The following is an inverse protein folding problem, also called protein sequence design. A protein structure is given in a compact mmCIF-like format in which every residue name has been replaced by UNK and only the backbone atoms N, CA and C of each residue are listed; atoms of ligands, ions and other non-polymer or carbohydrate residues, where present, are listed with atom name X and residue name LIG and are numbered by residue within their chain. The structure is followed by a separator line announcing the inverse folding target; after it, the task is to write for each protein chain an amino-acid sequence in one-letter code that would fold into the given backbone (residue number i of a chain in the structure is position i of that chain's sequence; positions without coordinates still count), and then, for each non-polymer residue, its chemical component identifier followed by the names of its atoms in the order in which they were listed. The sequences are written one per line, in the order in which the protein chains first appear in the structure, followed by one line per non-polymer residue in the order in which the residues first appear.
data_IF_338978247296
#
_entry.id   IF_338978247296
#
_cell.length_a   1.000
_cell.length_b   1.000
_cell.length_c   1.000
_cell.angle_alpha   90.00
_cell.angle_beta   90.00
_cell.angle_gamma   90.00
#
_symmetry.space_group_name_H-M   'P 1'
#
loop_
_entity.id
_entity.type
_entity.pdbx_description
1 polymer ?
#
# COMPACT_ATOMS: atom_id res chain seq x y z
N UNK A 1 17.82 -10.11 -10.50
CA UNK A 1 18.89 -9.50 -10.82
C UNK A 1 18.62 -8.57 -11.64
N UNK A 2 18.45 -8.83 -12.80
CA UNK A 2 18.42 -7.78 -14.31
C UNK A 2 17.26 -6.46 -13.41
N UNK A 3 16.29 -7.02 -12.88
CA UNK A 3 14.66 -6.34 -12.11
C UNK A 3 15.22 -5.30 -11.29
N UNK A 4 16.63 -5.50 -10.05
CA UNK A 4 16.88 -4.72 -8.82
C UNK A 4 18.48 -3.78 -9.87
N UNK A 5 18.73 -3.62 -11.06
CA UNK A 5 19.57 -2.86 -11.80
C UNK A 5 18.63 -1.40 -12.01
N UNK A 6 19.49 -0.59 -11.26
CA UNK A 6 19.12 0.73 -10.49
C UNK A 6 18.59 1.03 -9.55
N UNK A 7 18.21 -0.16 -8.58
CA UNK A 7 17.92 0.73 -7.04
C UNK A 7 19.40 1.17 -6.75
N UNK A 8 19.58 1.90 -5.21
CA UNK A 8 20.56 2.34 -4.29
C UNK A 8 20.30 0.96 -3.65
N UNK A 9 19.33 0.81 -2.67
CA UNK A 9 19.02 -0.25 -1.95
C UNK A 9 18.14 -1.14 -2.55
N UNK A 10 18.63 -2.77 -1.92
CA UNK A 10 18.17 -4.14 -1.83
C UNK A 10 17.98 -4.16 -0.54
N UNK A 11 16.79 -4.38 0.20
CA UNK A 11 16.79 -4.87 1.40
C UNK A 11 15.59 -6.03 1.77
N UNK A 12 16.03 -7.15 2.45
CA UNK A 12 15.51 -8.76 2.56
C UNK A 12 15.06 -8.61 4.34
N UNK A 13 14.04 -9.79 4.29
CA UNK A 13 14.43 -10.20 5.76
C UNK A 13 14.99 -11.58 5.29
N UNK A 14 15.79 -12.00 5.98
CA UNK A 14 16.34 -13.36 6.17
C UNK A 14 16.45 -13.65 7.27
N UNK A 15 15.40 -15.03 6.57
CA UNK A 15 14.91 -16.15 8.51
C UNK A 15 15.38 -17.52 8.25
N UNK A 16 16.76 -17.31 8.49
CA UNK A 16 17.63 -18.34 8.85
C UNK A 16 18.92 -17.74 9.16
N UNK A 17 19.56 -18.84 9.26
CA UNK A 17 21.18 -18.83 10.11
C UNK A 17 22.08 -19.21 9.22
N UNK A 18 23.39 -18.45 8.81
CA UNK A 18 24.39 -18.62 8.44
C UNK A 18 25.28 -19.14 9.52
N UNK A 19 25.46 -20.91 9.28
CA UNK A 19 26.53 -21.19 10.60
C UNK A 19 27.33 -22.56 10.23
N UNK A 20 28.30 -22.53 10.90
CA UNK A 20 28.86 -24.15 11.24
C UNK A 20 28.44 -25.05 12.16
N UNK A 21 27.96 -24.18 12.80
CA UNK A 21 27.66 -24.76 14.31
C UNK A 21 26.58 -26.36 14.34
N UNK A 22 26.87 -27.31 14.60
CA UNK A 22 26.23 -28.00 14.86
C UNK A 22 25.06 -28.23 16.10
N UNK A 23 24.90 -27.23 16.85
CA UNK A 23 24.45 -27.17 18.38
C UNK A 23 23.28 -25.97 17.52
N UNK A 24 22.00 -26.52 17.34
CA UNK A 24 20.51 -26.13 17.37
C UNK A 24 19.75 -25.72 18.38
N UNK A 25 18.86 -24.75 18.78
CA UNK A 25 18.25 -24.93 19.51
C UNK A 25 16.50 -25.95 19.45
N UNK A 26 16.25 -25.93 20.53
CA UNK A 26 15.02 -27.11 20.77
C UNK A 26 13.62 -26.77 20.12
N UNK A 27 13.76 -26.62 19.04
CA UNK A 27 12.54 -25.97 18.02
C UNK A 27 12.48 -27.02 16.81
N UNK A 28 11.26 -27.28 16.34
CA UNK A 28 10.59 -27.75 15.33
C UNK A 28 11.42 -27.45 14.23
N UNK A 29 11.23 -26.89 13.68
CA UNK A 29 12.39 -26.26 12.51
C UNK A 29 13.51 -24.90 12.98
N UNK A 30 14.73 -25.53 12.37
CA UNK A 30 16.12 -24.70 12.19
C UNK A 30 16.40 -24.69 10.87
N UNK A 31 16.60 -23.09 10.54
CA UNK A 31 17.16 -23.19 9.11
C UNK A 31 18.96 -22.95 9.17
N UNK A 32 19.43 -23.40 8.53
CA UNK A 32 20.92 -23.38 8.47
C UNK A 32 21.35 -23.58 6.91
N UNK A 33 22.24 -22.71 6.76
CA UNK A 33 23.09 -22.58 5.06
C UNK A 33 24.56 -22.45 5.88
N UNK A 34 25.32 -22.89 4.69
CA UNK A 34 26.54 -22.47 5.03
C UNK A 34 26.92 -20.93 4.72
N UNK A 35 28.08 -20.51 5.88
CA UNK A 35 28.55 -19.01 6.24
C UNK A 35 29.07 -18.45 4.68
N UNK A 36 29.87 -19.46 3.62
CA UNK A 36 29.85 -18.76 2.37
C UNK A 36 29.03 -18.30 1.73
N UNK A 37 27.92 -18.94 1.70
CA UNK A 37 27.11 -18.80 0.65
C UNK A 37 26.39 -17.20 1.43
N UNK A 38 26.26 -16.87 1.88
CA UNK A 38 26.23 -15.04 2.06
C UNK A 38 26.74 -14.10 1.02
N UNK A 39 27.89 -15.02 0.47
CA UNK A 39 28.67 -14.08 -0.86
C UNK A 39 27.04 -14.20 -1.69
N UNK A 40 26.20 -15.34 -2.02
CA UNK A 40 25.02 -15.07 -2.99
C UNK A 40 24.11 -14.09 -2.76
N UNK A 41 23.68 -14.06 -1.55
CA UNK A 41 23.12 -12.43 -1.57
C UNK A 41 23.93 -11.14 -1.93
N UNK A 42 25.26 -10.99 -1.81
CA UNK A 42 25.78 -9.94 -2.46
C UNK A 42 25.60 -9.78 -4.19
N UNK A 43 26.43 -11.29 -4.61
CA UNK A 43 26.21 -11.75 -5.84
C UNK A 43 24.67 -11.03 -6.37
N UNK A 44 23.50 -11.37 -5.19
CA UNK A 44 22.18 -10.85 -6.15
C UNK A 44 21.74 -9.67 -5.87
N UNK A 45 22.58 -8.57 -5.66
CA UNK A 45 22.37 -7.09 -5.41
C UNK A 45 21.58 -6.72 -3.53
N UNK A 46 21.83 -7.93 -2.52
CA UNK A 46 21.38 -7.51 -1.55
C UNK A 46 22.12 -6.10 -0.69
N UNK A 47 21.74 -5.70 -0.25
CA UNK A 47 22.52 -4.52 0.49
C UNK A 47 22.39 -4.71 1.89
N UNK A 48 21.27 -4.73 2.43
CA UNK A 48 20.96 -4.95 3.66
C UNK A 48 19.84 -6.38 3.59
N UNK A 49 20.13 -7.02 5.22
CA UNK A 49 19.12 -7.99 5.73
C UNK A 49 19.35 -8.19 7.03
N UNK A 50 18.08 -7.99 7.04
CA UNK A 50 17.15 -8.02 8.64
C UNK A 50 17.51 -9.61 9.37
N UNK A 51 17.75 -9.59 10.40
CA UNK A 51 17.70 -10.43 11.51
C UNK A 51 17.01 -10.09 12.16
N UNK A 52 15.86 -9.70 12.46
CA UNK A 52 14.78 -9.10 13.31
C UNK A 52 13.90 -10.34 13.28
N UNK A 53 14.31 -11.52 13.40
CA UNK A 53 12.94 -12.90 13.10
C UNK A 53 12.80 -13.75 14.33
N UNK A 54 12.14 -14.37 14.59
CA UNK A 54 12.07 -16.00 15.27
C UNK A 54 13.43 -16.82 14.36
N UNK A 55 13.80 -16.86 13.64
CA UNK A 55 14.73 -17.98 13.20
C UNK A 55 16.41 -17.27 13.47
N UNK A 56 16.32 -16.00 14.04
CA UNK A 56 17.75 -15.86 13.72
C UNK A 56 18.86 -16.30 14.82
N UNK A 57 17.83 -16.88 16.04
CA UNK A 57 18.81 -17.96 17.04
C UNK A 57 18.80 -19.07 16.81
N UNK A 58 18.39 -19.75 15.67
CA UNK A 58 17.81 -21.25 15.51
C UNK A 58 19.33 -21.93 15.77
N UNK A 59 20.82 -21.54 15.69
CA UNK A 59 21.93 -22.22 15.91
C UNK A 59 22.66 -21.31 17.29
N UNK A 60 21.42 -20.71 18.04
CA UNK A 60 21.85 -19.74 19.34
C UNK A 60 22.67 -18.48 19.06
N UNK A 61 23.49 -18.07 20.00
CA UNK A 61 24.14 -16.89 19.49
C UNK A 61 25.65 -16.96 19.21
N UNK A 62 26.11 -18.81 19.25
CA UNK A 62 26.58 -18.48 18.53
C UNK A 62 26.36 -18.72 16.66
N UNK A 63 25.51 -19.44 16.45
CA UNK A 63 24.84 -18.89 15.08
C UNK A 63 24.45 -17.64 14.69
N UNK A 64 23.43 -17.01 15.58
CA UNK A 64 23.38 -15.46 15.70
C UNK A 64 25.30 -14.79 15.45
N UNK A 65 25.80 -14.59 16.06
CA UNK A 65 27.25 -14.09 15.62
C UNK A 65 27.81 -14.46 14.42
N UNK A 66 27.48 -15.90 13.53
CA UNK A 66 28.15 -16.10 12.32
C UNK A 66 27.20 -15.33 11.48
N UNK A 67 25.80 -15.40 11.22
CA UNK A 67 25.31 -15.04 10.45
C UNK A 67 25.74 -13.44 10.55
N UNK A 68 25.62 -12.71 11.68
CA UNK A 68 26.11 -11.41 11.46
C UNK A 68 27.60 -11.51 10.73
N UNK A 69 28.86 -11.82 10.81
CA UNK A 69 30.03 -11.67 10.32
C UNK A 69 30.24 -12.33 9.08
N UNK A 70 29.22 -13.57 8.76
CA UNK A 70 29.31 -14.05 7.14
C UNK A 70 28.37 -12.78 6.14
N UNK A 71 27.40 -12.03 6.57
CA UNK A 71 26.93 -10.47 6.17
C UNK A 71 27.73 -9.74 5.72
N UNK A 72 28.69 -9.75 7.23
CA UNK A 72 29.44 -8.02 7.13
C UNK A 72 30.75 -8.64 6.19
N UNK A 73 30.81 -9.79 6.16
CA UNK A 73 32.36 -10.05 5.31
C UNK A 73 31.93 -9.61 4.03
N UNK A 74 30.74 -9.97 3.40
CA UNK A 74 30.25 -10.45 2.14
C UNK A 74 29.59 -8.79 1.42
N UNK A 75 29.39 -7.89 2.59
CA UNK A 75 29.40 -6.59 2.08
C UNK A 75 27.72 -6.27 2.14
N UNK A 76 27.09 -7.32 3.19
CA UNK A 76 25.56 -6.67 3.07
C UNK A 76 25.50 -6.26 4.52
N UNK A 77 24.81 -5.28 4.78
CA UNK A 77 24.80 -4.72 6.05
C UNK A 77 23.44 -5.45 7.28
N UNK A 78 23.42 -6.13 8.37
CA UNK A 78 22.50 -6.93 8.78
C UNK A 78 21.54 -5.12 9.74
N UNK A 79 20.44 -5.53 9.86
CA UNK A 79 19.20 -4.55 10.22
C UNK A 79 19.01 -5.29 11.44
N UNK A 80 18.35 -4.96 12.53
CA UNK A 80 17.91 -5.31 13.73
C UNK A 80 18.38 -6.27 14.55
N UNK A 81 19.80 -6.22 14.37
CA UNK A 81 21.05 -6.60 15.77
C UNK A 81 21.26 -5.55 16.61
N UNK A 82 21.01 -4.51 16.48
CA UNK A 82 20.77 -3.62 17.83
C UNK A 82 19.69 -3.10 17.66
N UNK A 83 19.41 -1.87 18.70
CA UNK A 83 17.75 -1.34 19.04
C UNK A 83 17.89 -0.02 18.23
N UNK A 84 18.65 0.11 16.96
CA UNK A 84 19.03 1.54 16.39
C UNK A 84 18.13 1.64 14.93
N UNK A 85 17.68 2.46 14.43
CA UNK A 85 17.49 2.65 13.14
C UNK A 85 18.78 3.10 12.14
N UNK A 86 19.20 2.04 11.00
CA UNK A 86 20.14 2.10 10.57
C UNK A 86 19.83 3.20 8.95
N UNK A 87 20.81 3.87 9.33
CA UNK A 87 20.83 5.11 8.17
C UNK A 87 21.36 4.29 6.82
N UNK A 88 20.10 4.42 5.39
CA UNK A 88 20.12 4.53 4.38
C UNK A 88 20.38 5.72 3.66
N UNK A 89 21.92 6.05 3.37
CA UNK A 89 22.32 7.35 2.27
C UNK A 89 23.05 7.46 1.82
N UNK A 90 22.60 8.25 0.55
CA UNK A 90 23.54 8.34 -0.68
C UNK A 90 23.68 10.04 -0.66
N UNK A 91 24.15 10.40 -1.90
CA UNK A 91 24.73 11.92 -1.95
C UNK A 91 22.74 12.86 -2.42
N UNK A 92 22.14 12.15 -2.37
CA UNK A 92 20.58 12.64 -2.75
C UNK A 92 19.52 12.38 -2.02
N UNK A 93 19.51 11.32 -0.78
CA UNK A 93 18.73 10.97 0.31
C UNK A 93 19.39 10.22 1.42
N UNK A 94 18.63 10.68 2.03
CA UNK A 94 18.66 9.95 3.64
C UNK A 94 17.37 9.44 4.24
N UNK A 95 17.49 7.98 4.61
CA UNK A 95 16.17 7.57 5.15
C UNK A 95 17.05 6.20 6.08
N UNK A 96 16.38 6.28 7.08
CA UNK A 96 16.04 5.27 8.19
C UNK A 96 15.39 4.19 8.26
N UNK A 97 16.28 3.16 8.63
CA UNK A 97 14.67 1.83 8.49
C UNK A 97 15.44 1.15 9.96
N UNK A 98 14.25 0.46 11.15
CA UNK A 98 14.38 0.48 11.97
C UNK A 98 13.82 -1.29 11.81
N UNK A 99 14.51 -2.19 12.29
CA UNK A 99 13.94 -3.54 12.03
C UNK A 99 13.16 -3.81 13.37
N UNK A 100 12.41 -4.75 13.32
CA UNK A 100 12.05 -5.48 14.82
C UNK A 100 11.40 -7.02 14.20
N UNK A 101 11.43 -7.60 15.54
CA UNK A 101 10.46 -8.94 15.63
C UNK A 101 9.44 -8.87 16.59
N UNK A 102 8.41 -9.37 16.01
CA UNK A 102 7.42 -9.84 17.79
C UNK A 102 6.98 -11.22 17.88
N UNK A 103 7.27 -11.84 16.85
CA UNK A 103 7.66 -13.18 17.03
C UNK A 103 8.83 -14.28 17.69
N UNK A 104 9.85 -13.48 17.87
CA UNK A 104 11.11 -13.90 18.40
C UNK A 104 10.61 -14.35 19.85
N UNK A 105 10.23 -15.46 20.59
CA UNK A 105 9.97 -16.04 21.85
C UNK A 105 10.78 -15.76 22.44
N UNK A 106 12.12 -15.24 22.47
CA UNK A 106 13.61 -15.14 23.28
C UNK A 106 13.73 -13.34 23.30
N UNK A 107 13.94 -12.88 24.41
CA UNK A 107 14.03 -11.27 24.93
C UNK A 107 16.16 -10.97 24.17
N UNK A 108 16.46 -12.25 23.10
CA UNK A 108 17.88 -11.63 23.45
C UNK A 108 17.53 -10.25 21.52
N UNK A 109 16.68 -10.22 20.86
CA UNK A 109 16.57 -9.44 19.95
C UNK A 109 16.19 -8.10 20.84
N UNK A 110 16.74 -7.07 20.19
CA UNK A 110 16.52 -5.75 20.74
C UNK A 110 15.30 -5.27 20.71
N UNK A 111 14.49 -5.19 20.00
CA UNK A 111 13.14 -4.71 19.85
C UNK A 111 12.35 -6.29 19.52
N UNK A 112 11.83 -7.07 20.56
CA UNK A 112 10.91 -8.32 20.89
C UNK A 112 9.84 -7.90 21.69
N UNK A 113 9.48 -6.78 21.53
CA UNK A 113 8.34 -5.86 22.25
C UNK A 113 7.55 -4.85 21.59
N UNK A 114 6.35 -5.04 21.51
CA UNK A 114 5.51 -3.87 20.43
C UNK A 114 5.94 -2.18 21.55
N UNK A 115 5.79 -1.99 23.06
CA UNK A 115 6.41 -1.04 23.77
C UNK A 115 7.64 -0.55 23.21
N UNK A 116 8.33 -1.40 23.03
CA UNK A 116 9.78 -1.27 22.82
C UNK A 116 10.41 -0.09 21.67
N UNK A 117 9.32 -1.09 20.75
CA UNK A 117 9.34 -0.60 19.49
C UNK A 117 8.72 0.58 19.26
N UNK A 118 7.51 1.08 19.82
CA UNK A 118 6.66 2.58 19.78
C UNK A 118 7.61 3.48 20.72
N UNK A 119 8.27 2.98 21.22
CA UNK A 119 9.68 4.03 22.52
C UNK A 119 10.47 4.01 21.20
N UNK A 120 11.00 3.47 20.47
CA UNK A 120 12.12 3.67 20.22
C UNK A 120 12.17 4.39 19.14
N UNK A 121 11.00 3.86 18.18
CA UNK A 121 10.37 4.74 16.69
C UNK A 121 10.02 6.86 17.33
N UNK A 122 9.45 6.88 18.83
CA UNK A 122 9.07 7.82 19.24
C UNK A 122 10.38 8.85 19.29
N UNK A 123 11.24 8.11 19.87
CA UNK A 123 12.68 8.82 20.55
C UNK A 123 13.22 9.16 19.29
N UNK A 124 13.76 8.23 18.29
CA UNK A 124 14.24 8.37 16.95
C UNK A 124 13.57 9.80 16.15
N UNK A 125 12.38 9.83 15.61
CA UNK A 125 11.36 10.83 15.18
C UNK A 125 11.38 12.39 16.20
N UNK A 126 12.06 12.25 17.12
CA UNK A 126 11.51 13.12 18.05
C UNK A 126 12.74 13.61 17.46
N UNK A 127 14.01 12.80 17.81
CA UNK A 127 15.80 13.47 17.72
C UNK A 127 15.85 13.85 16.39
N UNK A 128 15.09 13.45 15.31
CA UNK A 128 15.71 13.06 13.51
C UNK A 128 14.31 13.63 12.83
N UNK A 129 13.50 14.34 13.57
CA UNK A 129 12.26 14.52 12.40
C UNK A 129 11.93 14.59 11.06
N UNK A 130 13.12 15.15 10.64
CA UNK A 130 13.71 15.43 8.75
C UNK A 130 14.04 14.31 8.55
N UNK A 131 14.10 12.84 8.87
CA UNK A 131 14.28 11.65 8.55
C UNK A 131 13.45 10.73 8.11
N UNK A 132 12.78 10.32 6.73
CA UNK A 132 11.87 9.18 6.13
C UNK A 132 12.57 8.27 7.54
N UNK A 133 11.66 7.74 8.27
CA UNK A 133 11.74 6.16 9.07
C UNK A 133 10.75 4.89 8.28
N UNK A 134 11.50 3.83 8.02
CA UNK A 134 11.21 2.38 7.62
C UNK A 134 10.80 2.08 8.91
N UNK A 135 9.76 1.55 9.00
CA UNK A 135 9.56 0.34 10.22
C UNK A 135 9.80 -1.28 9.51
N UNK A 136 9.94 -1.87 9.54
CA UNK A 136 10.67 -3.06 8.89
C UNK A 136 10.25 -4.58 10.10
N UNK A 137 9.24 -5.10 10.09
CA UNK A 137 8.31 -5.67 11.36
C UNK A 137 8.62 -7.09 10.95
N UNK A 138 8.69 -7.80 11.36
CA UNK A 138 8.42 -9.50 11.80
C UNK A 138 7.74 -9.86 12.89
N UNK A 139 6.04 -9.73 12.16
CA UNK A 139 4.71 -9.70 13.03
C UNK A 139 3.99 -11.06 12.56
N UNK A 140 2.83 -11.07 13.05
CA UNK A 140 1.72 -11.91 12.88
C UNK A 140 1.03 -13.07 13.01
N UNK A 141 0.66 -13.72 12.27
CA UNK A 141 0.63 -15.12 12.50
C UNK A 141 0.94 -16.20 11.13
N UNK A 142 1.33 -17.59 10.99
CA UNK A 142 2.30 -17.86 10.03
C UNK A 142 0.80 -17.99 9.19
N UNK A 143 0.51 -18.49 7.76
CA UNK A 143 0.02 -18.87 7.01
C UNK A 143 -1.36 -18.33 7.23
N UNK A 144 -1.70 -16.74 8.00
CA UNK A 144 -2.74 -16.22 8.29
C UNK A 144 -3.02 -15.28 6.65
N UNK A 145 -3.79 -15.56 6.06
CA UNK A 145 -4.30 -14.73 4.86
C UNK A 145 -4.58 -13.23 5.00
N UNK A 146 -5.07 -12.75 6.43
CA UNK A 146 -5.30 -11.34 6.53
C UNK A 146 -4.83 -10.98 7.77
N UNK A 147 -3.84 -9.67 7.92
CA UNK A 147 -3.91 -8.92 8.94
C UNK A 147 -4.61 -9.48 10.28
N UNK A 148 -4.30 -9.88 12.00
CA UNK A 148 -4.73 -9.29 12.99
C UNK A 148 -4.88 -8.02 13.26
N UNK A 149 -6.31 -7.88 14.10
CA UNK A 149 -6.36 -6.80 14.78
C UNK A 149 -5.55 -5.75 15.60
N UNK A 150 -4.92 -7.17 16.15
CA UNK A 150 -3.49 -5.99 16.73
C UNK A 150 -2.27 -5.60 16.07
N UNK A 151 -2.09 -6.48 14.99
CA UNK A 151 -1.01 -5.98 14.02
C UNK A 151 -2.00 -4.56 13.63
N UNK A 152 -3.13 -4.19 13.20
CA UNK A 152 -3.58 -3.33 12.17
C UNK A 152 -3.86 -2.18 13.51
N UNK A 153 -4.18 -2.49 15.01
CA UNK A 153 -3.89 -1.35 15.89
C UNK A 153 -2.19 -1.13 15.91
N UNK A 154 -1.61 -1.21 16.24
CA UNK A 154 0.44 -1.32 16.54
C UNK A 154 0.80 -0.28 15.17
N UNK A 155 -0.21 -0.99 13.55
CA UNK A 155 0.26 -0.14 12.58
C UNK A 155 -0.38 1.54 12.75
N UNK A 156 -1.54 1.46 13.43
CA UNK A 156 -2.02 3.11 13.48
C UNK A 156 -1.41 3.57 14.61
N UNK A 157 -0.77 3.02 15.61
CA UNK A 157 -0.05 3.46 16.77
C UNK A 157 1.67 3.81 16.14
N UNK A 158 2.13 3.18 15.29
CA UNK A 158 3.04 3.32 14.77
C UNK A 158 3.10 4.47 13.79
N UNK A 159 2.19 4.38 13.07
CA UNK A 159 2.00 5.65 11.91
C UNK A 159 1.63 6.59 12.64
N UNK A 160 0.81 6.71 13.65
CA UNK A 160 0.47 8.57 14.46
C UNK A 160 2.18 8.80 15.16
N UNK A 161 3.23 7.97 14.70
CA UNK A 161 4.31 8.78 15.85
C UNK A 161 4.82 9.48 14.15
N UNK A 162 4.81 9.46 13.16
CA UNK A 162 5.30 10.34 11.97
C UNK A 162 6.22 9.57 10.98
N UNK A 163 6.17 8.00 11.34
CA UNK A 163 6.47 6.72 10.29
C UNK A 163 6.38 7.49 8.98
N UNK A 164 7.51 7.00 8.08
CA UNK A 164 6.85 6.98 6.61
C UNK A 164 6.68 5.75 5.45
N UNK A 165 7.20 4.64 5.96
CA UNK A 165 6.50 3.31 5.66
C UNK A 165 6.54 2.28 7.21
N UNK A 166 5.52 1.28 6.76
CA UNK A 166 5.94 -0.16 7.45
C UNK A 166 5.40 -1.20 6.39
N UNK A 167 6.73 -1.91 7.07
CA UNK A 167 6.88 -3.14 5.97
C UNK A 167 6.94 -4.53 6.53
N UNK A 168 6.31 -5.41 6.56
CA UNK A 168 5.78 -6.74 7.74
C UNK A 168 6.09 -7.53 6.60
N UNK A 169 6.38 -9.07 7.67
CA UNK A 169 6.98 -10.26 7.25
C UNK A 169 6.64 -11.32 8.52
N UNK A 170 6.97 -12.28 8.18
CA UNK A 170 6.54 -13.70 8.72
C UNK A 170 5.11 -14.00 8.50
N UNK A 171 4.10 -13.88 7.89
CA UNK A 171 2.78 -14.73 7.72
C UNK A 171 3.07 -16.14 6.49
N UNK A 172 4.78 -15.88 5.85
CA UNK A 172 4.68 -16.28 4.68
C UNK A 172 3.75 -16.29 3.74
N UNK A 173 2.26 -16.10 3.58
CA UNK A 173 1.52 -15.26 2.48
C UNK A 173 1.23 -13.59 2.12
N UNK A 174 1.16 -13.36 1.34
CA UNK A 174 1.18 -12.11 0.79
C UNK A 174 -0.33 -11.40 2.08
N UNK A 175 -0.42 -10.75 2.32
CA UNK A 175 -1.68 -10.07 3.40
C UNK A 175 -1.43 -8.62 2.33
N UNK A 176 -2.61 -8.20 2.65
CA UNK A 176 -3.34 -6.62 1.93
C UNK A 176 -2.51 -5.09 2.65
N UNK A 177 -2.82 -4.40 2.06
CA UNK A 177 -2.10 -2.91 2.32
C UNK A 177 -2.87 -2.28 2.76
N UNK A 178 -2.85 -1.57 3.59
CA UNK A 178 -3.20 -0.08 4.10
C UNK A 178 -2.92 1.42 4.23
N UNK A 179 -3.39 2.56 3.66
CA UNK A 179 -2.58 3.79 4.17
C UNK A 179 -3.49 4.05 5.37
N UNK A 180 -2.44 4.45 6.38
CA UNK A 180 -3.22 4.82 7.75
C UNK A 180 -2.90 6.57 7.62
N UNK A 181 -3.48 7.27 7.54
CA UNK A 181 -2.96 8.83 6.69
C UNK A 181 -2.25 8.43 5.82
N UNK A 182 -0.91 9.12 5.43
CA UNK A 182 -0.10 9.20 4.54
C UNK A 182 0.72 7.98 4.52
N UNK A 183 0.77 7.15 5.54
CA UNK A 183 1.81 6.15 5.77
C UNK A 183 1.14 4.64 5.11
N UNK A 184 2.37 4.21 4.47
CA UNK A 184 1.82 2.75 3.64
C UNK A 184 2.40 1.48 4.55
N UNK A 185 1.22 0.68 4.55
CA UNK A 185 1.19 -0.47 6.07
C UNK A 185 1.41 -1.83 4.66
N UNK A 186 2.05 -2.52 4.63
CA UNK A 186 2.41 -3.83 4.16
C UNK A 186 2.37 -4.56 5.65
N UNK A 187 0.98 -5.36 5.44
CA UNK A 187 1.68 -6.39 6.74
C UNK A 187 2.21 -7.37 6.56
N UNK A 188 2.04 -8.12 5.35
CA UNK A 188 3.11 -9.09 4.95
C UNK A 188 3.31 -9.28 3.57
N UNK A 189 4.62 -9.29 2.99
CA UNK A 189 4.88 -8.72 1.17
C UNK A 189 5.16 -10.62 0.80
N UNK A 190 4.92 -11.33 1.76
CA UNK A 190 5.02 -13.40 1.24
C UNK A 190 7.01 -13.59 0.88
N UNK A 191 7.15 -14.53 0.15
CA UNK A 191 8.05 -15.25 0.42
C UNK A 191 8.87 -15.04 -0.98
N UNK A 192 9.91 -14.55 -0.98
CA UNK A 192 10.83 -14.46 -1.81
C UNK A 192 11.41 -15.42 -2.59
N UNK A 193 12.26 -16.02 -1.53
CA UNK A 193 12.87 -17.64 -1.68
C UNK A 193 12.63 -17.88 -0.77
N UNK A 194 12.03 -19.54 -0.93
CA UNK A 194 12.07 -20.18 1.03
C UNK A 194 11.62 -21.64 0.00
N UNK A 195 11.95 -22.56 0.88
CA UNK A 195 12.00 -24.23 0.71
C UNK A 195 10.73 -24.91 1.24
N UNK A 196 10.05 -23.96 1.47
CA UNK A 196 8.88 -24.88 2.42
C UNK A 196 7.55 -24.83 0.83
N UNK A 197 6.90 -25.49 0.71
CA UNK A 197 5.70 -25.65 -0.32
C UNK A 197 4.18 -25.69 0.30
N UNK A 198 3.94 -24.82 1.01
CA UNK A 198 2.52 -24.65 2.12
C UNK A 198 1.55 -23.80 0.70
N UNK A 199 0.15 -23.93 1.05
CA UNK A 199 -0.63 -23.63 0.16
C UNK A 199 -0.55 -22.37 0.53
N UNK A 200 -0.58 -20.80 -0.85
CA UNK A 200 -0.67 -19.35 -0.78
C UNK A 200 0.80 -18.68 -0.40
N UNK A 201 1.68 -19.94 0.13
CA UNK A 201 3.07 -19.91 0.15
C UNK A 201 4.07 -19.39 -0.91
N UNK A 202 3.62 -19.36 -2.46
CA UNK A 202 4.36 -19.61 -3.80
C UNK A 202 3.83 -18.25 -4.55
N UNK A 203 3.33 -17.04 -3.73
CA UNK A 203 3.36 -16.14 -4.17
C UNK A 203 3.51 -14.86 -2.98
N UNK A 204 3.92 -13.64 -4.04
CA UNK A 204 5.01 -12.84 -2.96
C UNK A 204 4.92 -11.40 -4.03
N UNK A 205 5.26 -10.11 -3.14
CA UNK A 205 5.24 -8.96 -3.35
C UNK A 205 6.89 -8.07 -3.50
N UNK A 206 7.52 -7.38 -4.25
CA UNK A 206 8.73 -7.19 -4.29
C UNK A 206 7.95 -5.74 -4.56
N UNK A 207 8.29 -4.71 -3.36
CA UNK A 207 7.95 -3.90 -2.59
C UNK A 207 9.02 -2.53 -2.98
N UNK A 208 9.05 -1.49 -4.26
CA UNK A 208 9.67 -0.30 -4.55
C UNK A 208 9.30 0.73 -4.29
N UNK A 209 10.27 0.96 -2.98
CA UNK A 209 10.07 2.85 -2.82
C UNK A 209 11.11 3.27 -3.26
N UNK A 210 10.51 4.82 -4.28
CA UNK A 210 11.22 5.58 -3.84
C UNK A 210 11.43 7.55 -3.04
N UNK A 211 12.20 7.11 -2.46
CA UNK A 211 12.29 8.18 -1.18
C UNK A 211 13.70 8.99 -1.31
N UNK A 212 13.01 10.54 -0.98
CA UNK A 212 13.99 11.62 -0.98
C UNK A 212 14.40 12.28 0.16
N UNK A 213 13.41 13.49 0.54
CA UNK A 213 13.14 13.81 2.05
C UNK A 213 11.99 13.39 2.23
N UNK A 214 10.95 12.88 1.31
CA UNK A 214 10.15 11.64 1.55
C UNK A 214 9.35 10.55 0.96
N UNK A 215 8.46 10.01 1.64
CA UNK A 215 8.38 8.52 0.12
C UNK A 215 7.33 9.38 -1.05
N UNK A 216 8.01 8.95 -2.09
CA UNK A 216 7.57 9.77 -3.45
C UNK A 216 6.28 8.56 -3.93
N UNK A 217 6.88 7.50 -3.90
CA UNK A 217 6.16 6.70 -5.31
C UNK A 217 6.64 5.70 -4.42
N UNK A 218 5.68 4.02 -4.81
CA UNK A 218 5.59 2.89 -4.26
C UNK A 218 5.43 2.09 -6.04
N UNK A 219 6.34 1.04 -5.83
CA UNK A 219 6.05 0.32 -7.16
C UNK A 219 6.35 -1.20 -6.65
N UNK A 220 5.09 -1.84 -7.09
CA UNK A 220 4.85 -3.00 -6.91
C UNK A 220 5.18 -3.94 -7.96
N UNK A 221 5.53 -5.38 -7.73
CA UNK A 221 6.01 -5.93 -8.52
C UNK A 221 5.84 -7.64 -8.25
N UNK A 222 4.36 -8.11 -8.46
CA UNK A 222 4.21 -9.50 -8.20
C UNK A 222 5.19 -10.59 -8.77
N UNK A 223 5.38 -11.61 -7.66
CA UNK A 223 6.04 -12.85 -8.28
C UNK A 223 5.25 -14.10 -7.67
N UNK A 224 5.56 -14.64 -8.38
CA UNK A 224 5.33 -16.58 -7.98
C UNK A 224 6.73 -17.18 -7.65
N UNK A 225 7.02 -18.36 -6.96
CA UNK A 225 7.77 -18.98 -6.50
C UNK A 225 7.58 -20.35 -7.76
N UNK A 226 8.28 -20.55 -8.07
CA UNK A 226 8.63 -22.06 -9.05
C UNK A 226 9.75 -22.74 -8.42
N UNK A 227 9.68 -23.76 -8.12
CA UNK A 227 10.49 -24.75 -7.29
C UNK A 227 11.73 -23.70 -6.17
N UNK A 228 11.09 -23.24 -5.69
CA UNK A 228 11.63 -21.96 -4.33
C UNK A 228 12.24 -20.62 -4.90
N UNK A 229 12.15 -20.60 -6.43
CA UNK A 229 12.91 -19.76 -7.29
C UNK A 229 11.71 -18.25 -7.73
N UNK A 230 11.99 -17.31 -7.70
CA UNK A 230 11.24 -15.64 -7.50
C UNK A 230 11.24 -15.70 -9.43
N UNK A 231 9.91 -15.96 -10.32
CA UNK A 231 9.55 -16.01 -11.18
C UNK A 231 8.50 -14.85 -11.37
N UNK A 232 8.52 -13.82 -12.48
CA UNK A 232 7.62 -13.37 -12.93
C UNK A 232 6.13 -13.46 -13.54
N UNK A 233 5.36 -13.76 -12.81
CA UNK A 233 4.13 -14.59 -13.84
C UNK A 233 3.70 -13.60 -14.61
N UNK A 234 3.04 -14.81 -15.71
CA UNK A 234 1.94 -13.90 -16.86
C UNK A 234 1.05 -12.61 -16.27
N UNK A 235 0.63 -11.44 -17.48
CA UNK A 235 -0.19 -10.39 -16.50
C UNK A 235 -1.24 -11.02 -15.71
N UNK A 236 -1.88 -12.06 -16.46
CA UNK A 236 -3.22 -13.06 -16.40
C UNK A 236 -3.20 -12.78 -14.25
N UNK A 237 -1.90 -13.75 -14.22
CA UNK A 237 -1.74 -13.98 -13.09
C UNK A 237 -1.13 -12.68 -11.97
N UNK A 238 -0.33 -11.82 -12.67
CA UNK A 238 -0.31 -10.62 -11.73
C UNK A 238 -1.28 -10.02 -11.35
N UNK A 239 -2.61 -10.03 -12.00
CA UNK A 239 -3.81 -9.67 -11.61
C UNK A 239 -4.36 -10.14 -10.40
N UNK A 240 -4.68 -11.20 -10.50
CA UNK A 240 -5.27 -11.99 -9.37
C UNK A 240 -4.60 -11.91 -8.32
N UNK A 241 -2.85 -12.06 -7.92
CA UNK A 241 -2.23 -11.66 -6.61
C UNK A 241 -2.75 -10.32 -6.49
N UNK A 242 -2.80 -9.08 -7.44
CA UNK A 242 -2.95 -7.92 -7.27
C UNK A 242 -4.36 -7.34 -6.63
N UNK A 243 -5.20 -8.66 -7.23
CA UNK A 243 -6.57 -8.28 -6.65
C UNK A 243 -6.79 -9.00 -5.20
N UNK A 244 -6.69 -10.01 -5.00
CA UNK A 244 -6.33 -10.60 -3.73
C UNK A 244 -5.71 -9.75 -2.80
N UNK A 245 -4.59 -9.32 -2.83
CA UNK A 245 -3.70 -8.29 -2.38
C UNK A 245 -4.29 -6.82 -1.98
N UNK A 246 -5.48 -6.02 -3.02
CA UNK A 246 -6.21 -5.32 -2.64
C UNK A 246 -7.83 -5.46 -1.72
N UNK A 247 -8.12 -7.22 -1.43
CA UNK A 247 -9.22 -7.52 -0.88
C UNK A 247 -8.74 -6.72 0.26
N UNK A 248 -9.68 -6.31 1.18
CA UNK A 248 -9.39 -5.67 2.53
C UNK A 248 -8.51 -4.57 2.64
N UNK A 249 -8.41 -3.86 1.55
CA UNK A 249 -7.25 -2.64 1.75
C UNK A 249 -8.33 -1.46 1.47
N UNK A 250 -9.31 -0.98 2.05
CA UNK A 250 -10.05 0.17 1.83
C UNK A 250 -9.02 1.21 1.31
N UNK A 251 -9.84 2.44 0.51
CA UNK A 251 -9.27 3.23 -0.18
C UNK A 251 -7.75 3.11 -0.60
N UNK A 252 -7.44 2.08 -1.25
CA UNK A 252 -6.23 2.04 -1.76
C UNK A 252 -6.51 1.38 -3.39
N UNK A 253 -5.54 2.21 -4.39
CA UNK A 253 -5.15 2.54 -5.87
C UNK A 253 -4.10 1.91 -5.94
N UNK A 254 -4.23 1.09 -6.80
CA UNK A 254 -3.14 0.71 -8.19
C UNK A 254 -3.54 0.65 -10.10
N UNK A 255 -2.23 1.19 -9.89
CA UNK A 255 -2.14 1.88 -11.57
C UNK A 255 -1.32 1.20 -12.39
N UNK A 256 -1.61 0.57 -13.32
CA UNK A 256 -0.69 -0.40 -14.21
C UNK A 256 -0.12 0.39 -15.42
N UNK A 257 0.78 0.53 -15.80
CA UNK A 257 1.67 0.96 -16.40
C UNK A 257 3.35 0.49 -16.97
N UNK A 258 3.64 0.71 -18.06
CA UNK A 258 4.79 0.14 -18.91
C UNK A 258 5.83 -0.06 -17.53
N UNK A 259 6.03 0.90 -16.68
CA UNK A 259 7.06 0.68 -15.28
C UNK A 259 6.66 0.22 -14.53
N UNK A 260 5.36 -0.65 -14.35
CA UNK A 260 5.01 -2.27 -13.57
C UNK A 260 3.73 -1.06 -12.69
N UNK A 261 3.30 -1.82 -11.78
CA UNK A 261 2.06 -1.29 -10.53
C UNK A 261 2.50 -0.20 -9.94
N UNK A 262 1.93 0.95 -9.48
CA UNK A 262 2.16 2.01 -8.76
C UNK A 262 0.96 1.79 -8.21
N UNK A 263 1.53 2.14 -6.51
CA UNK A 263 0.03 2.26 -5.48
C UNK A 263 0.36 3.44 -5.38
N UNK A 264 -1.09 3.72 -4.32
CA UNK A 264 -1.18 5.62 -3.99
C UNK A 264 -3.24 5.25 -3.26
N UNK A 265 -2.85 5.60 -2.12
CA UNK A 265 -4.22 6.18 -1.97
C UNK A 265 -5.24 6.56 -3.02
N UNK A 266 -6.24 5.75 -2.68
CA UNK A 266 -7.58 6.34 -3.95
C UNK A 266 -8.15 7.68 -4.37
N UNK A 267 -7.92 8.12 -3.15
CA UNK A 267 -8.67 9.71 -3.47
C UNK A 267 -7.28 10.31 -4.10
N UNK A 268 -5.91 10.18 -4.06
CA UNK A 268 -4.95 10.64 -4.77
C UNK A 268 -4.58 10.20 -6.44
N UNK A 269 -5.78 9.30 -6.96
CA UNK A 269 -5.58 8.96 -7.92
C UNK A 269 -6.03 10.00 -9.47
N UNK A 270 -5.20 9.82 -10.31
CA UNK A 270 -5.58 11.23 -11.04
C UNK A 270 -5.35 10.55 -12.67
N UNK A 271 -6.55 10.61 -13.14
CA UNK A 271 -7.07 9.50 -14.57
C UNK A 271 -6.26 10.44 -15.72
N UNK A 272 -5.39 11.56 -15.44
CA UNK A 272 -4.38 11.93 -16.49
C UNK A 272 -3.04 11.03 -16.60
N UNK A 273 -3.20 10.32 -15.86
CA UNK A 273 -2.01 9.80 -15.40
C UNK A 273 -1.57 9.08 -16.49
N UNK A 274 -0.82 8.28 -16.90
CA UNK A 274 -0.12 7.07 -17.87
C UNK A 274 -0.28 5.96 -17.52
N UNK A 275 -1.53 5.54 -17.52
CA UNK A 275 -1.78 4.32 -16.91
C UNK A 275 -2.78 3.61 -18.12
N UNK A 276 -2.85 1.92 -18.40
CA UNK A 276 -3.87 0.85 -18.93
C UNK A 276 -4.85 1.03 -17.97
N UNK A 277 -4.57 0.39 -16.98
CA UNK A 277 -5.36 0.01 -16.08
C UNK A 277 -5.60 0.86 -14.76
N UNK A 278 -6.87 0.73 -13.67
CA UNK A 278 -6.58 1.50 -12.52
C UNK A 278 -7.45 0.61 -11.78
N UNK A 279 -6.87 0.10 -10.73
CA UNK A 279 -7.61 -0.87 -9.54
C UNK A 279 -8.06 0.19 -8.48
N UNK A 280 -9.05 -0.44 -7.99
CA UNK A 280 -9.10 0.00 -6.40
C UNK A 280 -10.03 -0.49 -5.52
N UNK A 281 -9.96 -0.51 -4.45
CA UNK A 281 -10.72 -0.75 -3.54
C UNK A 281 -11.32 0.09 -2.40
N UNK A 282 -12.48 -0.32 -2.25
CA UNK A 282 -13.45 -0.06 -1.42
C UNK A 282 -13.29 -0.98 -0.29
N UNK A 283 -13.84 -0.86 1.12
CA UNK A 283 -14.13 -1.80 2.03
C UNK A 283 -14.66 -3.38 1.87
N UNK A 284 -15.94 -3.09 0.81
CA UNK A 284 -16.21 -4.52 0.45
C UNK A 284 -16.35 -4.83 -1.47
N UNK A 285 -15.13 -4.07 -1.82
CA UNK A 285 -15.01 -4.25 -3.29
C UNK A 285 -13.75 -4.37 -3.85
N UNK A 286 -13.36 -4.69 -5.00
CA UNK A 286 -12.54 -4.02 -5.94
C UNK A 286 -12.74 -3.96 -7.04
N UNK A 287 -12.74 -2.63 -8.15
CA UNK A 287 -13.05 -2.01 -9.20
C UNK A 287 -12.13 -1.77 -9.81
N UNK A 288 -12.16 -1.70 -11.49
CA UNK A 288 -11.02 -1.46 -12.17
C UNK A 288 -12.00 -0.56 -13.16
N UNK A 289 -10.88 0.35 -13.37
CA UNK A 289 -11.23 1.14 -14.36
C UNK A 289 -10.29 1.11 -15.84
N UNK A 290 -10.38 0.68 -17.20
CA UNK A 290 -10.08 0.36 -18.11
C UNK A 290 -10.11 1.38 -19.42
N UNK A 291 -8.86 2.15 -19.24
CA UNK A 291 -8.81 3.18 -20.62
C UNK A 291 -8.93 2.14 -22.03
N UNK A 292 -10.13 2.26 -23.34
CA UNK A 292 -9.91 1.81 -24.33
C UNK A 292 -9.04 2.88 -25.42
N UNK A 293 -8.26 1.70 -26.35
CA UNK A 293 -8.03 3.15 -27.26
C UNK A 293 -8.32 3.44 -27.93
N UNK A 294 -9.45 3.17 -28.05
CA UNK A 294 -10.83 4.26 -28.74
C UNK A 294 -12.04 4.29 -28.61
N UNK A 295 -12.02 5.07 -27.63
CA UNK A 295 -13.66 5.24 -27.21
C UNK A 295 -13.96 5.44 -25.58
N UNK A 296 -14.94 4.67 -24.57
CA UNK A 296 -15.17 4.97 -23.36
C UNK A 296 -14.47 4.26 -22.31
N UNK A 297 -14.34 5.20 -21.34
CA UNK A 297 -13.47 4.01 -20.19
C UNK A 297 -14.20 2.60 -19.70
N UNK A 298 -13.98 1.66 -19.16
CA UNK A 298 -14.93 0.12 -18.83
C UNK A 298 -14.56 1.19 -17.28
N UNK A 299 -15.44 0.53 -16.81
CA UNK A 299 -15.37 0.60 -15.65
C UNK A 299 -16.18 -0.54 -15.19
N UNK A 300 -15.29 -1.64 -14.17
CA UNK A 300 -15.97 -2.92 -13.81
C UNK A 300 -15.46 -3.25 -12.41
N UNK A 301 -16.49 -3.78 -12.07
CA UNK A 301 -16.91 -4.13 -10.22
C UNK A 301 -16.15 -5.60 -10.72
N UNK A 302 -15.17 -5.95 -9.61
CA UNK A 302 -14.32 -6.98 -9.73
C UNK A 302 -14.79 -7.63 -8.20
N UNK A 303 -16.06 -8.85 -8.53
CA UNK A 303 -16.34 -9.87 -6.94
C UNK A 303 -15.72 -10.81 -6.56
N UNK A 304 -15.40 -10.95 -5.36
CA UNK A 304 -14.18 -12.03 -4.65
C UNK A 304 -14.56 -13.30 -5.57
N UNK A 305 -16.09 -13.82 -5.65
CA UNK A 305 -15.98 -15.11 -6.14
C UNK A 305 -15.84 -15.20 -7.70
N UNK A 306 -15.49 -13.92 -8.56
CA UNK A 306 -14.74 -13.87 -10.25
C UNK A 306 -15.64 -13.28 -11.08
N UNK A 307 -16.92 -13.12 -10.12
CA UNK A 307 -18.33 -12.55 -10.86
C UNK A 307 -17.66 -11.10 -11.27
N UNK A 308 -18.07 -10.52 -12.36
CA UNK A 308 -18.05 -9.21 -12.51
C UNK A 308 -19.34 -8.32 -13.20
N UNK A 309 -19.25 -7.15 -13.15
CA UNK A 309 -20.12 -6.15 -13.96
C UNK A 309 -19.34 -4.90 -14.63
N UNK A 310 -19.79 -4.74 -15.62
CA UNK A 310 -19.11 -3.28 -16.50
C UNK A 310 -19.60 -2.67 -16.78
N UNK A 311 -19.76 -1.03 -16.50
CA UNK A 311 -20.47 0.12 -17.34
C UNK A 311 -19.66 0.60 -18.22
N UNK A 312 -20.23 1.48 -19.32
CA UNK A 312 -19.42 2.33 -20.11
C UNK A 312 -18.98 3.28 -19.48
N UNK A 313 -18.22 4.36 -19.37
CA UNK A 313 -18.09 5.48 -19.27
C UNK A 313 -17.87 6.53 -20.44
N UNK A 314 -18.71 7.26 -21.16
CA UNK A 314 -18.43 8.03 -21.79
C UNK A 314 -17.90 9.18 -21.70
N UNK A 315 -16.69 9.99 -21.79
CA UNK A 315 -16.34 10.97 -21.47
C UNK A 315 -14.52 11.06 -21.08
N UNK A 316 -14.26 12.33 -20.61
CA UNK A 316 -12.64 12.41 -19.89
C UNK A 316 -12.94 11.99 -18.83
N UNK A 317 -12.29 11.01 -17.57
CA UNK A 317 -12.52 11.35 -15.96
C UNK A 317 -11.42 11.98 -15.83
N UNK A 318 -11.27 12.32 -14.41
CA UNK A 318 -10.59 13.18 -13.96
C UNK A 318 -10.13 12.78 -12.43
N UNK A 319 -11.04 12.62 -11.89
CA UNK A 319 -11.09 12.24 -10.40
C UNK A 319 -12.17 11.12 -10.13
N UNK A 320 -12.06 10.12 -8.77
CA UNK A 320 -12.19 9.26 -8.34
C UNK A 320 -12.41 9.45 -6.67
N UNK A 321 -13.62 9.46 -5.88
CA UNK A 321 -13.70 9.04 -4.49
C UNK A 321 -14.72 7.71 -4.32
N UNK A 322 -14.12 7.35 -3.48
CA UNK A 322 -15.18 5.94 -3.00
C UNK A 322 -15.97 6.84 -1.18
N UNK A 323 -16.75 6.90 -0.93
CA UNK A 323 -17.57 6.52 -0.13
C UNK A 323 -19.08 6.40 0.24
N UNK A 324 -20.00 5.78 1.33
CA UNK A 324 -21.36 5.71 1.56
C UNK A 324 -22.00 7.00 1.29
N UNK A 325 -22.52 7.48 -0.15
CA UNK A 325 -22.52 9.09 -0.27
C UNK A 325 -24.03 9.14 -0.35
N UNK A 326 -24.90 8.01 -0.30
CA UNK A 326 -26.34 8.11 -0.11
C UNK A 326 -26.35 7.23 1.39
N UNK A 327 -26.04 6.83 2.17
CA UNK A 327 -26.33 6.71 3.50
C UNK A 327 -26.53 4.85 3.93
N UNK A 328 -26.81 4.56 2.79
CA UNK A 328 -27.42 2.58 2.65
C UNK A 328 -26.21 1.59 3.33
N UNK A 329 -25.21 2.28 3.98
CA UNK A 329 -24.38 1.24 4.74
C UNK A 329 -23.12 0.46 3.54
N UNK A 330 -23.33 1.18 1.98
CA UNK A 330 -22.64 0.63 1.14
C UNK A 330 -21.79 1.95 0.70
N UNK A 331 -20.51 1.53 0.07
CA UNK A 331 -19.58 2.91 -0.46
C UNK A 331 -19.95 2.44 -1.95
N UNK A 332 -20.31 4.20 -2.37
CA UNK A 332 -20.38 4.11 -4.03
C UNK A 332 -19.00 4.83 -4.82
N UNK A 333 -19.37 4.96 -5.63
CA UNK A 333 -17.88 5.33 -6.43
C UNK A 333 -18.35 6.33 -7.56
N UNK A 334 -17.69 7.27 -6.93
CA UNK A 334 -18.00 8.89 -7.27
C UNK A 334 -16.79 9.16 -8.23
N UNK A 335 -17.31 9.11 -9.73
CA UNK A 335 -16.61 9.58 -10.87
C UNK A 335 -16.55 11.63 -11.33
N UNK A 336 -15.03 12.08 -11.64
CA UNK A 336 -15.24 13.34 -12.27
C UNK A 336 -15.67 13.01 -13.93
N UNK A 337 -16.28 13.31 -14.93
CA UNK A 337 -16.35 13.26 -15.70
C UNK A 337 -16.80 14.52 -16.56
N UNK A 338 -15.70 14.76 -17.40
CA UNK A 338 -16.03 15.93 -18.77
C UNK A 338 -16.96 15.60 -19.75
N UNK A 339 -17.94 15.51 -20.10
CA UNK A 339 -19.00 15.32 -21.03
C UNK A 339 -20.07 16.03 -21.06
N UNK A 340 -20.97 15.94 -22.36
CA UNK A 340 -21.87 16.57 -22.69
C UNK A 340 -23.12 15.77 -21.87
N UNK A 341 -24.40 16.28 -21.83
CA UNK A 341 -25.23 16.00 -21.66
C UNK A 341 -26.57 16.23 -22.40
N UNK A 342 -27.41 15.48 -22.21
CA UNK A 342 -28.67 16.26 -23.55
C UNK A 342 -29.20 17.34 -23.20
N UNK A 343 -29.52 17.95 -21.97
CA UNK A 343 -29.91 18.97 -21.60
C UNK A 343 -29.13 20.33 -21.24
N UNK A 344 -27.67 20.05 -21.30
CA UNK A 344 -26.50 20.82 -21.45
C UNK A 344 -25.36 20.38 -22.30
N UNK A 345 -25.34 21.14 -23.40
CA UNK A 345 -24.51 20.37 -24.07
C UNK A 345 -22.99 20.84 -24.37
N UNK A 346 -22.70 21.93 -23.48
CA UNK A 346 -21.43 22.26 -23.29
C UNK A 346 -20.47 20.97 -22.26
N UNK A 347 -19.34 21.35 -23.04
CA UNK A 347 -18.57 19.83 -22.31
C UNK A 347 -17.70 20.69 -21.22
N UNK A 348 -18.65 19.88 -20.18
CA UNK A 348 -17.76 20.31 -18.61
C UNK A 348 -17.90 19.55 -17.35
N UNK A 349 -17.08 19.63 -16.59
CA UNK A 349 -16.75 18.29 -15.40
C UNK A 349 -18.11 18.14 -14.76
N UNK A 350 -18.50 16.83 -14.61
CA UNK A 350 -19.82 16.33 -13.78
C UNK A 350 -19.22 14.97 -12.85
N UNK A 351 -19.92 15.47 -11.67
CA UNK A 351 -19.88 14.37 -10.88
C UNK A 351 -21.10 13.40 -11.55
N UNK A 352 -20.60 11.54 -11.33
CA UNK A 352 -21.47 10.92 -11.60
C UNK A 352 -21.18 9.64 -10.57
N UNK A 353 -21.99 9.50 -9.67
CA UNK A 353 -22.33 8.64 -8.83
C UNK A 353 -22.99 7.17 -9.00
N UNK A 354 -21.95 5.68 -8.86
CA UNK A 354 -22.29 4.17 -9.11
C UNK A 354 -22.24 3.81 -7.52
N UNK A 355 -23.88 3.18 -7.41
CA UNK A 355 -23.79 2.40 -6.43
C UNK A 355 -23.78 1.26 -6.69
N UNK A 356 -23.72 0.47 -5.49
CA UNK A 356 -23.35 -1.07 -5.59
C UNK A 356 -24.81 -1.87 -4.93
N UNK A 357 -25.73 -2.29 -5.76
CA UNK A 357 -26.82 -2.94 -5.56
C UNK A 357 -27.22 -4.51 -6.70
N UNK A 358 -27.60 -5.37 -5.83
CA UNK A 358 -27.62 -6.73 -6.13
C UNK A 358 -26.62 -7.06 -7.01
N UNK A 359 -25.59 -7.36 -6.32
CA UNK A 359 -24.33 -7.44 -7.17
C UNK A 359 -23.93 -6.92 -8.54
N UNK A 360 -24.45 -5.95 -9.15
CA UNK A 360 -24.62 -5.08 -10.21
C UNK A 360 -24.33 -3.31 -9.58
N UNK A 361 -23.11 -2.90 -10.64
CA UNK A 361 -22.62 -1.49 -10.50
C UNK A 361 -24.24 -0.98 -11.29
N UNK A 362 -24.78 -0.09 -10.45
CA UNK A 362 -25.73 0.69 -10.99
C UNK A 362 -25.09 2.04 -10.54
N UNK A 363 -26.17 2.99 -11.92
CA UNK A 363 -26.31 4.58 -11.80
C UNK A 363 -27.32 5.25 -10.65
N UNK A 364 -26.34 5.97 -9.41
CA UNK A 364 -27.65 6.67 -8.62
C UNK A 364 -27.23 7.94 -9.38
N UNK A 365 -26.26 8.71 -9.56
CA UNK A 365 -26.32 10.34 -10.27
C UNK A 365 -25.53 10.18 -11.37
N UNK A 366 -26.15 10.90 -12.46
CA UNK A 366 -25.61 10.67 -13.66
C UNK A 366 -25.34 12.52 -14.21
N UNK A 367 -24.93 12.97 -13.14
CA UNK A 367 -24.25 14.03 -13.48
C UNK A 367 -24.97 15.43 -13.90
N UNK A 368 -26.44 15.47 -13.39
CA UNK A 368 -27.03 17.02 -12.99
C UNK A 368 -25.91 18.32 -13.31
N UNK A 369 -26.30 19.49 -13.42
CA UNK A 369 -25.11 20.49 -12.85
C UNK A 369 -25.72 20.06 -10.86
N UNK A 370 -24.16 20.94 -10.45
CA UNK A 370 -24.30 21.15 -8.78
C UNK A 370 -24.80 23.17 -9.40
N UNK A 371 -24.20 23.76 -8.52
CA UNK A 371 -25.20 25.05 -8.11
C UNK A 371 -23.71 25.91 -9.49
N UNK A 372 -22.43 25.69 -9.58
CA UNK A 372 -21.56 26.10 -10.36
C UNK A 372 -20.72 25.29 -11.26
N UNK A 373 -19.77 25.53 -12.12
CA UNK A 373 -19.12 24.51 -12.65
C UNK A 373 -18.17 23.85 -11.50
N UNK A 374 -18.37 22.81 -11.47
CA UNK A 374 -17.66 21.65 -10.90
C UNK A 374 -15.60 21.77 -11.50
N UNK A 375 -15.01 22.11 -10.23
CA UNK A 375 -13.68 21.93 -10.48
C UNK A 375 -12.99 20.93 -9.69
N UNK A 376 -13.12 20.25 -8.53
CA UNK A 376 -13.03 19.55 -7.71
C UNK A 376 -13.92 18.87 -6.69
N UNK A 377 -14.01 17.53 -6.32
CA UNK A 377 -14.82 17.29 -5.25
C UNK A 377 -14.00 16.49 -4.61
N UNK A 378 -14.51 16.44 -3.10
CA UNK A 378 -13.99 15.49 -1.83
C UNK A 378 -15.18 14.86 -1.21
N UNK A 379 -14.93 13.88 -0.22
CA UNK A 379 -15.67 13.44 0.42
C UNK A 379 -15.54 13.76 1.91
N UNK A 380 -16.15 13.93 2.86
CA UNK A 380 -15.73 13.83 4.42
C UNK A 380 -17.03 13.53 4.85
N UNK A 381 -16.40 12.41 6.25
CA UNK A 381 -17.07 12.05 7.42
C UNK A 381 -17.30 12.86 8.35
N UNK A 382 -18.25 13.07 8.80
CA UNK A 382 -18.89 13.45 10.28
C UNK A 382 -20.01 13.05 11.22
N UNK A 383 -19.98 12.83 12.36
CA UNK A 383 -21.05 12.41 12.88
C UNK A 383 -21.88 11.11 12.17
N UNK A 384 -21.40 10.21 11.29
CA UNK A 384 -21.67 9.00 11.07
C UNK A 384 -22.16 9.49 9.72
N UNK A 385 -22.29 10.59 9.36
CA UNK A 385 -22.69 10.72 7.83
C UNK A 385 -21.28 11.05 6.87
N UNK A 386 -22.07 10.67 5.48
CA UNK A 386 -20.77 11.36 4.59
C UNK A 386 -21.52 12.82 3.66
N UNK A 387 -20.59 13.51 3.69
CA UNK A 387 -20.58 14.91 2.83
C UNK A 387 -19.85 14.44 1.53
N UNK A 388 -20.33 15.11 0.67
CA UNK A 388 -20.01 15.72 -0.70
C UNK A 388 -19.26 17.35 -0.27
N UNK A 389 -18.00 17.23 -0.70
CA UNK A 389 -17.19 18.73 -0.65
C UNK A 389 -16.60 19.00 -2.33
N UNK A 390 -17.20 20.52 -2.78
CA UNK A 390 -16.42 20.73 -3.76
C UNK A 390 -15.79 21.82 -3.86
N UNK A 391 -14.66 21.80 -5.10
CA UNK A 391 -15.31 23.55 -5.34
C UNK A 391 -15.20 23.95 -6.72
N UNK A 392 -16.21 25.02 -6.76
CA UNK A 392 -16.99 25.34 -8.20
C UNK A 392 -16.38 26.40 -8.37
N UNK A 393 -16.79 26.94 -10.10
CA UNK A 393 -16.77 28.05 -10.60
C UNK A 393 -17.76 28.92 -11.40
N UNK A 394 -18.17 30.00 -10.88
CA UNK A 394 -18.99 30.81 -11.76
C UNK A 394 -18.59 31.24 -12.85
N UNK A 395 -19.27 32.41 -13.58
CA UNK A 395 -18.78 32.79 -15.05
C UNK A 395 -18.20 33.74 -15.24
N UNK A 396 -17.89 34.32 -13.80
CA UNK A 396 -16.87 35.48 -13.50
C UNK A 396 -15.23 34.81 -13.34
N UNK A 397 -15.18 33.37 -13.05
CA UNK A 397 -13.98 33.27 -12.44
C UNK A 397 -14.35 32.92 -11.08
N UNK A 398 -14.96 33.47 -10.01
CA UNK A 398 -15.15 33.31 -8.62
C UNK A 398 -15.12 31.94 -8.44
N UNK A 399 -14.26 31.24 -7.26
CA UNK A 399 -14.25 30.24 -6.53
C UNK A 399 -15.07 30.00 -5.11
N UNK A 400 -15.71 28.88 -5.73
CA UNK A 400 -16.41 28.32 -4.08
C UNK A 400 -16.33 27.39 -3.71
N UNK A 401 -16.21 26.80 -2.35
CA UNK A 401 -16.07 25.50 -1.32
C UNK A 401 -18.00 25.57 -1.68
N UNK A 402 -18.46 24.43 -1.40
CA UNK A 402 -20.11 23.90 -1.31
C UNK A 402 -19.88 22.25 -0.75
N UNK A 403 -20.46 22.68 0.18
CA UNK A 403 -21.46 21.26 0.95
C UNK A 403 -21.99 20.47 0.77
N UNK A 404 -22.41 19.28 0.17
CA UNK A 404 -23.54 18.70 -0.03
C UNK A 404 -23.92 17.40 0.47
N UNK A 405 -25.17 17.32 1.02
CA UNK A 405 -25.59 15.98 1.43
C UNK A 405 -26.74 15.54 0.86
N UNK A 406 -26.96 14.17 0.72
CA UNK A 406 -28.30 13.42 -0.18
C UNK A 406 -29.53 13.78 0.05
N UNK A 407 -29.71 14.04 -0.83
CA UNK A 407 -31.54 14.05 -0.16
C UNK A 407 -32.34 13.27 -1.12
N UNK A 408 -31.98 12.08 -0.92
CA UNK A 408 -33.03 11.14 -1.94
C UNK A 408 -32.78 10.83 -3.06
N UNK A 409 -32.66 11.84 -3.83
CA UNK A 409 -33.25 12.01 -5.41
C UNK A 409 -31.35 12.59 -5.58
N UNK A 410 -30.60 13.14 -5.12
CA UNK A 410 -29.14 13.94 -5.65
C UNK A 410 -29.15 14.52 -4.32
N UNK A 411 -27.87 15.45 -4.52
CA UNK A 411 -27.57 16.49 -3.74
C UNK A 411 -28.06 17.68 -3.67
N UNK A 412 -28.27 17.97 -1.96
CA UNK A 412 -28.97 18.88 -1.26
C UNK A 412 -27.56 20.10 -0.78
N UNK A 413 -27.65 21.11 -1.41
CA UNK A 413 -26.73 22.13 -1.00
C UNK A 413 -26.68 22.56 0.44
N UNK A 414 -25.82 22.21 1.27
CA UNK A 414 -26.12 22.47 2.92
C UNK A 414 -25.27 23.55 3.05
N UNK A 415 -23.93 24.09 2.63
CA UNK A 415 -22.81 25.15 2.86
C UNK A 415 -22.79 25.35 1.52
N UNK A 416 -22.24 26.63 0.96
CA UNK A 416 -21.83 27.62 0.50
C UNK A 416 -21.17 29.10 0.88
N UNK A 417 -19.63 28.74 -0.07
CA UNK A 417 -18.87 29.57 1.07
C UNK A 417 -17.69 30.11 -0.48
N UNK A 418 -17.56 31.70 -0.46
CA UNK A 418 -16.53 32.26 -1.61
C UNK A 418 -15.11 31.89 -0.73
N UNK A 419 -14.29 31.52 -1.87
CA UNK A 419 -13.09 31.19 -1.61
C UNK A 419 -12.10 32.38 -2.23
N UNK A 420 -11.08 33.41 -1.16
CA UNK A 420 -10.93 34.39 -1.30
C UNK A 420 -9.42 33.52 -1.62
N UNK A 421 -8.35 34.70 -2.84
CA UNK A 421 -7.21 34.32 -3.02
C UNK A 421 -6.27 33.98 -2.00
N UNK A 422 -6.15 34.68 -0.82
CA UNK A 422 -5.29 34.44 -0.02
C UNK A 422 -5.43 32.71 1.18
N UNK A 423 -6.62 31.99 0.92
CA UNK A 423 -6.82 31.21 1.85
C UNK A 423 -6.20 29.67 0.71
N UNK A 424 -5.14 28.81 1.18
CA UNK A 424 -4.69 27.70 1.46
C UNK A 424 -5.81 26.56 1.47
N UNK A 425 -6.31 25.96 0.77
CA UNK A 425 -7.12 25.14 0.59
C UNK A 425 -6.98 23.81 1.81
N UNK A 426 -7.42 24.15 3.37
CA UNK A 426 -7.26 23.34 3.99
C UNK A 426 -8.94 23.01 4.04
N UNK A 427 -9.65 21.95 4.14
CA UNK A 427 -10.96 21.53 4.60
C UNK A 427 -11.01 20.37 5.30
#
# INVERSE_FOLDING_TARGET
LQQFQGHDYLLINYEGTFSGSPHSQNDRYNFKTEENRAALLRAGGVSHASLANNHSFDFGPEGFQNTLQALQQHGVTPLGTDCFPVLLTNRHYRCAVLAASLTAHNETLCIAAADSLLKRVGDFKTEHPAVPLIVYIHWGLELQPRPADWQRRLAAELAATGVDAIIGHHPHVVQSIEFIGDVPVFYSLGNFVADAYLPSTDEAIIANLSISDKLETIRLAPITLIRYFPRMPERRRQLHIIQDFLQHSPEVALLESKAGWQVKPAEAVDFREAADLWLFSGRAFVAAVKKLATGPHLLTLLLPDGKSNTVSIHGSLSELKVADIDHDGKEDILLGIRKKVVFDTTRRKRLNVFSFRDNNLQPLWLGTKLIYNLVSFDTYSAEGLHYLTTVEEDSLGNRYAAVYEWDHFGFALNRLRRIHQDETTGY
#
